data_IF_739311434342
#
_entry.id   IF_739311434342
#
_cell.length_a   1.000
_cell.length_b   1.000
_cell.length_c   1.000
_cell.angle_alpha   90.00
_cell.angle_beta   90.00
_cell.angle_gamma   90.00
#
_symmetry.space_group_name_H-M   'P 1'
#
loop_
_entity.id
_entity.type
_entity.pdbx_description
1 polymer ?
#
# COMPACT_ATOMS: atom_id res chain seq x y z
N UNK A 1 -4.89 16.39 -7.62
CA UNK A 1 -4.83 15.75 -6.76
C UNK A 1 -4.20 15.01 -6.11
N UNK A 2 -3.64 14.74 -5.03
CA UNK A 2 -2.48 14.00 -4.23
C UNK A 2 -2.24 12.26 -4.78
N UNK A 3 -1.31 12.30 -5.17
CA UNK A 3 -0.67 10.83 -5.66
C UNK A 3 -1.17 10.11 -4.68
N UNK A 4 -0.72 10.72 -3.75
CA UNK A 4 -0.40 9.45 -2.38
C UNK A 4 -1.98 9.12 -2.06
N UNK A 5 -2.91 9.98 -2.19
CA UNK A 5 -4.62 10.13 -1.92
C UNK A 5 -5.45 9.07 -3.35
N UNK A 6 -4.79 9.13 -4.41
CA UNK A 6 -5.07 8.21 -5.43
C UNK A 6 -4.50 6.88 -4.92
N UNK A 7 -3.19 6.79 -4.57
CA UNK A 7 -2.90 5.13 -4.00
C UNK A 7 -3.98 4.36 -3.53
N UNK A 8 -4.82 5.15 -2.42
CA UNK A 8 -5.63 4.35 -1.66
C UNK A 8 -6.92 4.50 -1.55
N UNK A 9 -7.59 5.61 -1.81
CA UNK A 9 -8.87 5.75 -2.44
C UNK A 9 -9.75 4.87 -3.51
N UNK A 10 -9.46 3.38 -3.22
CA UNK A 10 -9.98 2.90 -3.79
C UNK A 10 -10.36 1.33 -2.41
N UNK A 11 -9.78 1.63 -1.63
CA UNK A 11 -9.60 0.55 -0.04
C UNK A 11 -10.47 1.30 0.54
N UNK A 12 -11.41 -0.19 0.66
CA UNK A 12 -12.80 0.15 2.04
C UNK A 12 -12.05 -0.38 3.11
N UNK A 13 -12.97 0.27 4.20
CA UNK A 13 -12.28 0.19 5.64
C UNK A 13 -12.76 -1.64 6.02
N UNK A 14 -13.40 -2.59 5.00
CA UNK A 14 -13.81 -3.82 5.38
C UNK A 14 -12.58 -4.70 4.75
N UNK A 15 -11.37 -3.98 3.96
CA UNK A 15 -11.22 -4.63 3.20
C UNK A 15 -9.12 -4.29 3.85
N UNK A 16 -9.00 -3.25 4.57
CA UNK A 16 -8.07 -2.67 5.53
C UNK A 16 -8.29 -3.83 6.90
N UNK A 17 -9.38 -4.07 7.60
CA UNK A 17 -9.49 -5.07 8.22
C UNK A 17 -9.39 -6.58 7.80
N UNK A 18 -9.56 -7.04 6.87
CA UNK A 18 -8.97 -8.13 6.42
C UNK A 18 -7.61 -8.31 6.29
N UNK A 19 -7.17 -7.12 6.05
CA UNK A 19 -5.78 -7.24 6.05
C UNK A 19 -4.78 -7.19 7.03
N UNK A 20 -5.37 -6.42 8.26
CA UNK A 20 -4.90 -6.49 9.13
C UNK A 20 -4.68 -7.55 9.75
N UNK A 21 -6.22 -8.21 9.89
CA UNK A 21 -6.26 -9.25 10.81
C UNK A 21 -5.47 -10.48 10.40
N UNK A 22 -5.17 -10.38 8.97
CA UNK A 22 -3.94 -11.23 7.96
C UNK A 22 -2.94 -11.41 8.30
N UNK A 23 -2.34 -9.78 8.28
CA UNK A 23 -0.99 -9.25 9.35
C UNK A 23 -1.13 -10.07 10.44
N UNK A 24 -1.57 -10.03 11.39
CA UNK A 24 -1.69 -10.58 12.88
C UNK A 24 -1.65 -12.22 12.72
N UNK A 25 -1.55 -12.91 11.22
CA UNK A 25 -1.38 -14.26 11.38
C UNK A 25 -2.96 -15.05 10.90
N UNK A 26 -3.92 -14.69 11.27
CA UNK A 26 -5.46 -15.03 11.03
C UNK A 26 -5.01 -15.99 9.28
N UNK A 27 -5.47 -16.73 9.84
CA UNK A 27 -5.77 -17.87 8.38
C UNK A 27 -6.67 -17.65 7.21
N UNK A 28 -5.99 -17.98 5.71
CA UNK A 28 -7.56 -17.19 4.66
C UNK A 28 -8.86 -17.67 4.99
N UNK A 29 -8.76 -19.32 5.98
CA UNK A 29 -9.77 -19.66 6.05
C UNK A 29 -10.68 -18.94 6.89
N UNK A 30 -9.83 -18.79 7.41
CA UNK A 30 -10.56 -17.94 8.69
C UNK A 30 -11.48 -16.82 8.21
N UNK A 31 -10.73 -15.90 7.54
CA UNK A 31 -10.85 -14.37 7.23
C UNK A 31 -11.77 -14.92 6.11
N UNK A 32 -11.95 -16.07 5.38
CA UNK A 32 -13.20 -16.50 4.31
C UNK A 32 -14.65 -16.66 5.17
N UNK A 33 -14.57 -16.92 6.59
CA UNK A 33 -15.47 -17.31 7.11
C UNK A 33 -16.03 -15.93 8.05
N UNK A 34 -15.42 -15.41 8.27
CA UNK A 34 -15.16 -14.55 9.32
C UNK A 34 -16.11 -13.33 8.57
N UNK A 35 -15.80 -12.95 7.18
CA UNK A 35 -16.09 -11.57 6.37
C UNK A 35 -16.94 -12.24 5.24
N UNK A 36 -17.14 -13.62 5.36
CA UNK A 36 -18.78 -13.93 4.65
C UNK A 36 -18.39 -13.97 3.16
N UNK A 37 -16.68 -14.07 2.83
CA UNK A 37 -16.03 -14.12 1.16
C UNK A 37 -15.40 -15.41 0.94
N UNK A 38 -15.30 -15.33 -0.45
CA UNK A 38 -14.16 -16.34 -0.87
C UNK A 38 -12.64 -16.50 0.10
N UNK A 39 -12.17 -17.54 -0.03
CA UNK A 39 -10.51 -17.28 0.40
C UNK A 39 -10.00 -16.60 -0.90
N UNK A 40 -10.13 -17.15 -2.09
CA UNK A 40 -9.72 -16.12 -3.03
C UNK A 40 -9.92 -14.90 -2.74
N UNK A 41 -10.76 -13.96 -2.12
CA UNK A 41 -11.44 -12.71 -2.76
C UNK A 41 -9.99 -12.17 -1.38
N UNK A 42 -9.87 -13.21 -0.18
CA UNK A 42 -8.76 -12.51 0.70
C UNK A 42 -7.55 -12.22 0.55
N UNK A 43 -7.27 -13.46 -0.11
CA UNK A 43 -5.74 -13.43 -1.07
C UNK A 43 -5.84 -12.24 -1.96
N UNK A 44 -7.04 -11.83 -2.86
CA UNK A 44 -6.65 -10.97 -3.82
C UNK A 44 -6.80 -9.14 -2.93
N UNK A 45 -7.67 -9.87 -1.66
CA UNK A 45 -7.47 -8.12 -0.75
C UNK A 45 -5.98 -7.76 -0.21
N UNK A 46 -5.60 -8.82 0.01
CA UNK A 46 -4.18 -8.92 0.81
C UNK A 46 -3.29 -8.45 0.06
N UNK A 47 -3.16 -9.08 -1.33
CA UNK A 47 -2.31 -8.51 -2.42
C UNK A 47 -2.28 -7.50 -3.21
N UNK A 48 -3.00 -6.88 -3.05
CA UNK A 48 -3.94 -5.59 -3.62
C UNK A 48 -3.43 -4.52 -2.46
N UNK A 49 -3.23 -4.96 -1.68
CA UNK A 49 -3.04 -3.71 -0.29
C UNK A 49 -1.50 -4.12 -0.49
N UNK A 50 -0.90 -4.85 -0.27
CA UNK A 50 0.68 -4.82 -0.10
C UNK A 50 1.37 -4.12 -1.59
N UNK A 51 0.62 -4.58 -2.72
CA UNK A 51 1.39 -3.72 -3.91
C UNK A 51 1.06 -2.27 -3.86
N UNK A 52 -0.24 -1.95 -3.13
CA UNK A 52 -0.40 -0.45 -3.08
C UNK A 52 0.40 0.27 -1.79
N UNK A 53 0.75 -0.68 -0.90
CA UNK A 53 1.73 -0.51 0.11
C UNK A 53 3.06 -0.33 -0.75
N UNK A 54 3.54 -1.37 -1.22
CA UNK A 54 4.57 -1.15 -1.92
C UNK A 54 5.06 -0.06 -3.07
N UNK A 55 3.84 0.43 -3.90
CA UNK A 55 4.16 1.77 -4.25
C UNK A 55 4.12 3.31 -3.65
N UNK A 56 3.58 2.95 -2.89
CA UNK A 56 3.97 4.57 -2.08
C UNK A 56 5.34 4.46 -1.75
N UNK A 57 5.41 2.91 -1.50
CA UNK A 57 7.23 3.52 -0.77
C UNK A 57 7.64 3.41 -1.82
N UNK A 58 7.82 2.81 -3.16
CA UNK A 58 8.73 3.75 -4.38
C UNK A 58 8.78 4.73 -4.51
N UNK A 59 7.07 5.74 -4.46
CA UNK A 59 7.07 7.03 -4.78
C UNK A 59 7.71 7.85 -3.64
N UNK A 60 7.64 7.53 -2.46
CA UNK A 60 8.27 8.00 -1.10
C UNK A 60 9.99 8.16 -1.97
N UNK A 61 10.49 6.97 -2.06
CA UNK A 61 11.92 6.97 -2.48
C UNK A 61 12.06 7.63 -3.77
N UNK A 62 11.61 7.78 -4.67
CA UNK A 62 11.58 8.53 -5.74
C UNK A 62 11.60 9.68 -5.59
N UNK A 63 10.99 10.27 -4.58
CA UNK A 63 10.96 11.91 -3.94
C UNK A 63 12.18 12.47 -3.45
N UNK A 64 12.16 11.17 -2.39
CA UNK A 64 13.77 11.49 -1.80
C UNK A 64 14.79 11.93 -2.69
N UNK A 65 14.94 10.70 -3.63
CA UNK A 65 15.82 11.18 -5.06
C UNK A 65 16.15 12.46 -5.57
N UNK A 66 14.79 12.48 -6.19
CA UNK A 66 14.67 13.87 -6.58
C UNK A 66 15.04 14.99 -6.08
N UNK A 67 14.41 15.46 -4.86
CA UNK A 67 15.07 15.85 -3.49
C UNK A 67 16.41 15.88 -3.26
N UNK A 68 17.11 15.18 -3.45
CA UNK A 68 18.45 15.16 -3.14
C UNK A 68 19.28 15.54 -4.87
N UNK A 69 19.18 15.24 -5.73
CA UNK A 69 19.14 15.86 -7.43
C UNK A 69 19.55 17.60 -7.22
N UNK A 70 18.11 17.81 -6.74
CA UNK A 70 17.96 18.93 -6.83
C UNK A 70 19.07 20.19 -6.14
N UNK A 71 18.82 19.32 -4.81
CA UNK A 71 19.80 20.37 -3.99
C UNK A 71 21.54 19.85 -4.10
N UNK A 72 21.71 19.29 -5.06
CA UNK A 72 23.42 18.85 -5.73
C UNK A 72 23.25 19.77 -6.83
N UNK A 73 22.72 20.01 -7.97
CA UNK A 73 22.55 21.08 -9.17
C UNK A 73 22.62 22.19 -8.06
N UNK A 74 21.81 22.58 -7.45
CA UNK A 74 21.63 23.96 -6.78
C UNK A 74 23.37 24.31 -6.23
N UNK A 75 23.75 23.50 -5.69
CA UNK A 75 25.24 23.50 -5.15
C UNK A 75 26.32 23.48 -5.77
N UNK A 76 26.17 22.96 -6.87
CA UNK A 76 26.97 22.41 -8.11
C UNK A 76 27.46 24.19 -9.09
N UNK A 77 25.97 25.08 -9.18
CA UNK A 77 26.12 26.61 -9.93
C UNK A 77 26.72 27.34 -8.88
N UNK A 78 27.22 27.40 -7.41
CA UNK A 78 27.66 28.32 -7.00
C UNK A 78 29.05 28.26 -6.95
#
# INVERSE_FOLDING_TARGET
>A
MDRYIQIFNSISCRNIEVFKRRQSGVSFEELAAAFNISRQRCQQIHSKIEWKIKLFIMLMKKDIEDSKQLFIEKYKMS
#
